data_IF_164276674744
#
_entry.id   IF_164276674744
#
_cell.length_a   1.000
_cell.length_b   1.000
_cell.length_c   1.000
_cell.angle_alpha   90.00
_cell.angle_beta   90.00
_cell.angle_gamma   90.00
#
_symmetry.space_group_name_H-M   'P 1'
#
loop_
_entity.id
_entity.type
_entity.pdbx_description
1 polymer ?
#
# COMPACT_ATOMS: atom_id res chain seq x y z
N UNK A 1 23.23 -14.83 15.87
CA UNK A 1 21.91 -15.35 16.01
C UNK A 1 20.49 -15.13 17.30
N UNK A 2 21.49 -14.86 18.14
CA UNK A 2 20.93 -14.01 19.26
C UNK A 2 19.54 -12.93 19.15
N UNK A 3 20.36 -11.94 18.29
CA UNK A 3 19.62 -10.70 17.29
C UNK A 3 18.25 -10.88 16.82
N UNK A 4 18.51 -11.91 16.32
CA UNK A 4 17.67 -12.61 14.84
C UNK A 4 16.49 -13.23 15.55
N UNK A 5 16.71 -13.90 16.69
CA UNK A 5 16.02 -14.58 17.63
C UNK A 5 15.14 -14.01 18.66
N UNK A 6 15.64 -12.58 18.69
CA UNK A 6 14.96 -11.50 19.50
C UNK A 6 13.65 -10.63 18.79
N UNK A 7 14.50 -10.24 17.81
CA UNK A 7 13.37 -9.63 16.52
C UNK A 7 12.30 -10.25 16.09
N UNK A 8 12.73 -11.74 15.92
CA UNK A 8 11.50 -12.77 15.53
C UNK A 8 10.85 -13.17 16.55
N UNK A 9 11.20 -13.03 17.85
CA UNK A 9 10.26 -13.38 19.06
C UNK A 9 9.25 -11.75 18.75
N UNK A 10 9.88 -10.53 19.18
CA UNK A 10 9.26 -9.66 19.35
C UNK A 10 8.39 -9.12 17.79
N UNK A 11 8.25 -9.84 16.17
CA UNK A 11 7.61 -9.75 15.41
C UNK A 11 6.51 -10.71 15.81
N UNK A 12 6.56 -12.18 17.04
CA UNK A 12 5.77 -12.95 17.22
C UNK A 12 4.98 -12.38 18.27
N UNK A 13 5.31 -11.44 19.61
CA UNK A 13 4.78 -10.96 19.85
C UNK A 13 3.01 -10.25 19.60
N UNK A 14 3.73 -9.15 18.56
CA UNK A 14 3.15 -8.15 17.78
C UNK A 14 2.12 -8.65 16.80
N UNK A 15 1.55 -9.44 16.99
CA UNK A 15 0.51 -10.28 16.14
C UNK A 15 -1.33 -9.79 16.72
N UNK A 16 -1.01 -8.49 17.53
CA UNK A 16 -2.15 -8.04 17.70
C UNK A 16 -2.28 -6.86 17.31
N UNK A 17 -2.80 -5.72 16.56
CA UNK A 17 -3.07 -4.69 16.12
C UNK A 17 -4.30 -4.40 17.26
N UNK A 18 -3.30 -2.97 18.36
CA UNK A 18 -4.63 -2.67 19.14
C UNK A 18 -5.14 -1.23 18.91
N UNK A 19 -6.14 -0.90 19.11
CA UNK A 19 -6.67 0.22 19.15
C UNK A 19 -7.37 0.46 20.47
N UNK A 20 -6.58 1.13 21.19
CA UNK A 20 -6.89 2.13 22.29
C UNK A 20 -6.93 3.41 22.78
N UNK A 21 -8.23 3.78 22.46
CA UNK A 21 -9.27 4.49 22.49
C UNK A 21 -8.77 5.91 21.39
N UNK A 22 -7.84 6.75 21.31
CA UNK A 22 -7.32 7.35 19.92
C UNK A 22 -5.78 7.17 19.72
N UNK A 23 -5.09 5.67 19.94
CA UNK A 23 -4.52 5.21 19.73
C UNK A 23 -4.14 4.26 18.51
N UNK A 24 -3.73 4.01 17.52
CA UNK A 24 -3.60 3.04 16.56
C UNK A 24 -2.69 2.61 16.22
N UNK A 25 -1.76 1.17 16.83
CA UNK A 25 -1.25 0.66 16.41
C UNK A 25 -1.70 -1.17 15.30
N UNK A 26 -1.57 -0.68 14.29
CA UNK A 26 -2.11 -1.85 13.29
C UNK A 26 -1.41 -2.17 12.38
N UNK A 27 -0.40 -3.41 11.76
CA UNK A 27 -0.03 -4.22 11.16
C UNK A 27 -1.32 -4.97 9.88
N UNK A 28 -0.67 -4.85 8.96
CA UNK A 28 -2.09 -5.28 7.64
C UNK A 28 -1.19 -5.77 6.55
N UNK A 29 -1.50 -6.97 6.17
CA UNK A 29 -0.95 -7.30 4.64
C UNK A 29 -2.16 -7.37 3.71
N UNK A 30 -1.98 -7.28 2.98
CA UNK A 30 -3.30 -7.65 1.94
C UNK A 30 -2.42 -7.65 0.05
N UNK A 31 -3.48 -8.05 -0.26
CA UNK A 31 -3.17 -7.86 -2.18
C UNK A 31 -4.71 -7.40 -2.69
N UNK A 32 -4.70 -7.14 -4.21
CA UNK A 32 -5.64 -6.10 -5.25
C UNK A 32 -5.22 -6.57 -6.44
N UNK A 33 -6.65 -5.98 -6.87
CA UNK A 33 -6.12 -6.06 -8.52
C UNK A 33 -6.09 -4.79 -8.74
N UNK A 34 -5.27 -4.18 -9.46
CA UNK A 34 -5.47 -2.95 -10.27
C UNK A 34 -5.69 -2.88 -11.53
N UNK A 35 -6.29 -1.68 -12.02
CA UNK A 35 -6.40 -1.40 -13.14
C UNK A 35 -5.50 -0.43 -13.63
N UNK A 36 -4.56 -0.40 -14.51
CA UNK A 36 -3.34 0.74 -14.53
C UNK A 36 -3.59 1.19 -16.05
N UNK A 37 -3.37 2.62 -16.50
CA UNK A 37 -3.35 3.38 -17.15
C UNK A 37 -1.85 3.67 -18.19
N UNK A 38 -1.22 3.18 -18.89
CA UNK A 38 0.24 3.65 -18.91
C UNK A 38 0.35 4.32 -20.47
N UNK A 39 -0.12 5.48 -20.64
CA UNK A 39 -0.26 6.36 -21.75
C UNK A 39 -1.44 6.70 -22.62
N UNK A 40 -2.29 5.98 -21.82
CA UNK A 40 -3.77 6.02 -22.72
C UNK A 40 -3.59 4.28 -22.60
N UNK A 41 -2.99 3.72 -22.54
CA UNK A 41 -3.39 1.98 -22.97
C UNK A 41 -3.26 1.42 -21.15
N UNK A 42 -4.44 0.53 -21.29
CA UNK A 42 -5.24 0.15 -20.01
C UNK A 42 -4.84 -0.86 -19.64
N UNK A 43 -4.49 -1.70 -18.76
CA UNK A 43 -4.27 -2.85 -18.44
C UNK A 43 -4.40 -3.67 -16.96
N UNK A 44 -4.77 -4.22 -16.96
CA UNK A 44 -4.78 -5.24 -15.83
C UNK A 44 -3.57 -6.11 -14.68
N UNK A 45 -3.22 -5.36 -13.51
CA UNK A 45 -2.18 -6.52 -12.65
C UNK A 45 -2.99 -6.76 -11.58
N UNK A 46 -2.02 -7.32 -10.94
CA UNK A 46 -1.62 -7.97 -9.55
C UNK A 46 -1.07 -7.59 -8.48
N UNK A 47 -1.22 -7.00 -7.58
CA UNK A 47 -0.46 -6.05 -6.16
C UNK A 47 -0.85 -6.99 -5.01
N UNK A 48 0.42 -6.91 -4.40
CA UNK A 48 0.52 -7.18 -2.72
C UNK A 48 0.86 -6.27 -1.96
N UNK A 49 0.78 -6.45 -0.83
CA UNK A 49 0.95 -5.11 0.06
C UNK A 49 1.06 -5.58 1.50
N UNK A 50 2.15 -4.88 2.41
CA UNK A 50 2.24 -4.59 3.34
C UNK A 50 2.51 -3.27 3.88
N UNK A 51 1.96 -3.14 5.55
CA UNK A 51 1.61 -1.45 5.69
C UNK A 51 1.26 -1.66 7.11
N UNK A 52 1.71 -0.64 8.36
CA UNK A 52 1.16 -0.54 9.54
C UNK A 52 1.12 0.92 9.67
N UNK A 53 -0.26 0.89 9.74
CA UNK A 53 -0.90 1.85 10.59
C UNK A 53 -0.14 2.17 12.38
N UNK A 54 0.04 3.32 12.23
CA UNK A 54 0.57 3.95 13.50
C UNK A 54 -0.21 5.35 13.58
N UNK A 55 -1.28 5.33 14.78
CA UNK A 55 -1.69 6.66 14.52
C UNK A 55 -1.74 7.57 16.63
N UNK A 56 -2.20 8.41 16.47
CA UNK A 56 -2.95 9.10 17.52
C UNK A 56 -3.97 9.84 17.02
N UNK A 57 -5.24 9.94 18.11
CA UNK A 57 -5.94 11.37 17.81
C UNK A 57 -6.71 11.28 16.09
N UNK A 58 -6.85 10.14 16.00
CA UNK A 58 -7.74 9.64 14.82
C UNK A 58 -6.70 9.98 14.09
N UNK A 59 -5.50 10.63 13.50
CA UNK A 59 -4.41 10.49 12.78
C UNK A 59 -3.41 9.50 12.89
N UNK A 60 -3.16 8.95 11.46
CA UNK A 60 -2.59 7.95 11.34
C UNK A 60 -1.07 7.95 9.89
N UNK A 61 -0.39 7.58 10.86
CA UNK A 61 1.01 7.37 9.97
C UNK A 61 1.13 6.10 8.87
N UNK A 62 1.33 5.69 7.93
CA UNK A 62 1.25 4.64 7.78
C UNK A 62 2.87 4.42 6.27
N UNK A 63 4.18 3.78 6.66
CA UNK A 63 4.69 2.94 6.24
C UNK A 63 4.61 1.93 5.24
N UNK A 64 4.49 1.85 4.06
CA UNK A 64 3.91 0.36 3.10
C UNK A 64 4.91 0.34 2.36
N UNK A 65 5.00 -1.09 2.49
CA UNK A 65 5.56 -1.76 0.94
C UNK A 65 4.71 -2.58 -0.03
N UNK A 66 4.80 -2.35 -1.22
CA UNK A 66 4.21 -2.32 -1.95
C UNK A 66 4.58 -3.55 -3.50
N UNK A 67 4.68 -4.06 -3.75
CA UNK A 67 4.90 -5.14 -4.86
C UNK A 67 3.58 -5.52 -5.69
N UNK A 68 4.12 -4.93 -7.05
CA UNK A 68 3.03 -5.23 -8.22
C UNK A 68 3.88 -6.05 -9.44
N UNK A 69 3.19 -7.15 -10.07
CA UNK A 69 3.37 -7.87 -10.59
C UNK A 69 2.71 -7.20 -12.12
N UNK A 70 3.38 -6.72 -13.15
CA UNK A 70 3.82 -5.82 -14.59
C UNK A 70 3.64 -6.94 -15.51
N UNK A 71 2.65 -7.20 -16.55
CA UNK A 71 3.01 -7.13 -17.78
C UNK A 71 3.36 -6.06 -19.16
N UNK A 72 4.12 -6.13 -20.07
CA UNK A 72 3.91 -6.12 -21.16
C UNK A 72 3.69 -7.05 -22.07
N UNK A 73 3.25 -7.21 -23.87
CA UNK A 73 2.82 -8.44 -24.12
C UNK A 73 3.97 -9.08 -24.68
N UNK A 74 4.71 -8.70 -24.36
CA UNK A 74 6.62 -9.66 -24.76
C UNK A 74 6.97 -10.05 -22.88
N UNK A 75 6.72 -9.57 -22.08
CA UNK A 75 7.71 -9.94 -21.22
C UNK A 75 7.30 -9.40 -19.43
N UNK A 76 7.53 -10.09 -18.70
CA UNK A 76 7.03 -9.57 -17.29
C UNK A 76 7.56 -8.90 -16.67
N UNK A 77 7.63 -7.87 -16.04
CA UNK A 77 8.28 -7.09 -14.82
C UNK A 77 7.76 -6.74 -13.99
N UNK A 78 8.14 -5.98 -12.59
CA UNK A 78 8.14 -5.95 -11.25
C UNK A 78 8.06 -4.01 -11.26
N UNK A 79 6.82 -3.71 -10.08
CA UNK A 79 7.34 -2.43 -9.24
C UNK A 79 7.17 -2.31 -7.80
N UNK A 80 8.52 -2.49 -6.99
CA UNK A 80 8.51 -2.51 -5.67
C UNK A 80 8.31 -0.77 -5.47
N UNK A 81 7.46 -0.51 -4.09
CA UNK A 81 6.89 0.30 -3.66
C UNK A 81 7.02 0.53 -2.58
N UNK A 82 7.94 1.86 -2.01
CA UNK A 82 8.05 2.14 -0.80
C UNK A 82 7.88 3.63 -0.27
N UNK A 83 7.42 3.55 0.38
CA UNK A 83 6.81 4.88 1.03
C UNK A 83 5.80 5.03 2.51
N UNK A 84 5.49 5.89 2.23
CA UNK A 84 4.29 6.23 3.58
C UNK A 84 3.54 7.17 3.54
N UNK A 85 2.12 6.87 4.23
CA UNK A 85 0.46 7.39 3.92
C UNK A 85 0.50 8.43 5.06
N UNK A 86 -0.52 9.16 5.15
CA UNK A 86 -0.58 9.85 6.44
C UNK A 86 -2.68 9.84 6.01
N UNK A 87 -3.08 9.75 7.09
CA UNK A 87 -4.49 9.58 7.35
C UNK A 87 -5.21 10.29 8.16
N UNK A 88 -6.59 9.65 8.29
CA UNK A 88 -7.56 10.17 9.29
C UNK A 88 -8.68 9.02 9.39
N UNK A 89 -8.71 8.19 10.13
CA UNK A 89 -9.27 7.62 10.98
C UNK A 89 -10.79 8.29 11.38
N UNK A 90 -11.69 7.76 10.90
CA UNK A 90 -13.22 8.17 10.98
C UNK A 90 -13.68 6.91 11.33
N UNK A 91 -14.35 6.86 12.99
CA UNK A 91 -15.27 5.36 13.35
C UNK A 91 -16.61 5.87 12.91
N UNK A 92 -17.51 5.01 12.46
CA UNK A 92 -18.62 4.91 11.84
C UNK A 92 -19.52 3.91 12.49
N UNK A 93 -19.15 3.46 13.97
CA UNK A 93 -20.06 2.66 14.80
C UNK A 93 -19.64 0.90 14.56
N UNK A 94 -20.27 0.90 13.09
CA UNK A 94 -19.85 -0.44 12.62
C UNK A 94 -18.44 -1.12 11.89
N UNK A 95 -18.13 0.47 11.86
CA UNK A 95 -16.35 0.41 10.72
C UNK A 95 -15.84 1.66 10.81
N UNK A 96 -14.44 1.41 10.68
CA UNK A 96 -13.76 2.37 10.43
C UNK A 96 -12.87 2.73 8.72
N UNK A 97 -13.29 3.89 8.91
CA UNK A 97 -13.10 4.47 7.36
C UNK A 97 -11.72 6.02 8.06
N UNK A 98 -10.61 5.22 6.96
CA UNK A 98 -9.27 6.22 6.83
C UNK A 98 -9.40 6.18 5.55
N UNK A 99 -9.53 7.63 4.79
CA UNK A 99 -8.79 8.08 3.95
C UNK A 99 -7.76 8.72 4.00
N UNK A 100 -6.78 8.47 3.45
CA UNK A 100 -5.45 8.75 3.01
C UNK A 100 -4.58 9.28 1.80
N UNK A 101 -3.66 9.62 1.93
CA UNK A 101 -2.60 10.01 0.67
C UNK A 101 -1.12 10.22 0.96
N UNK A 102 -0.45 9.46 0.42
CA UNK A 102 0.81 9.48 0.45
C UNK A 102 1.89 9.35 -0.99
N UNK A 103 3.24 9.08 -0.82
CA UNK A 103 4.37 9.63 -1.51
C UNK A 103 4.79 7.95 -0.96
N UNK A 104 5.16 7.18 -2.54
CA UNK A 104 6.26 6.09 -2.76
C UNK A 104 7.16 6.26 -3.77
N UNK A 105 8.80 5.61 -3.17
CA UNK A 105 9.16 5.55 -3.84
C UNK A 105 9.13 4.08 -4.98
N UNK A 106 9.15 4.13 -5.82
CA UNK A 106 9.10 3.07 -7.33
C UNK A 106 10.36 2.82 -7.52
N UNK A 107 10.46 1.51 -7.52
CA UNK A 107 11.62 0.93 -8.25
C UNK A 107 11.11 -0.41 -8.84
N UNK A 108 10.96 -0.45 -10.76
CA UNK A 108 11.59 -0.90 -11.52
C UNK A 108 12.15 -1.98 -11.79
N UNK A 109 11.96 -3.46 -11.92
CA UNK A 109 13.31 -4.05 -12.40
C UNK A 109 13.56 -4.27 -13.52
N UNK A 110 12.39 -3.55 -14.73
CA UNK A 110 12.64 -3.04 -16.12
C UNK A 110 12.13 -2.08 -17.03
N UNK A 111 12.37 -1.24 -18.17
CA UNK A 111 11.56 -0.54 -18.60
C UNK A 111 11.43 0.78 -18.35
N UNK A 112 11.33 1.17 -17.38
CA UNK A 112 11.40 2.29 -16.42
C UNK A 112 12.48 2.59 -15.33
N UNK A 113 13.10 3.77 -15.26
CA UNK A 113 13.62 4.31 -14.24
C UNK A 113 13.03 4.36 -12.92
N UNK A 114 13.57 4.57 -11.73
CA UNK A 114 13.19 4.52 -10.49
C UNK A 114 12.11 6.21 -10.22
N UNK A 115 11.24 6.23 -9.81
CA UNK A 115 10.64 7.34 -9.57
C UNK A 115 9.73 7.52 -8.51
N UNK A 116 9.37 8.90 -8.02
CA UNK A 116 8.29 9.00 -7.23
C UNK A 116 6.83 8.98 -7.65
N UNK A 117 6.24 8.10 -7.08
CA UNK A 117 4.60 8.22 -6.93
C UNK A 117 3.62 8.24 -5.98
N UNK A 118 2.63 8.80 -6.06
CA UNK A 118 1.36 9.80 -5.36
C UNK A 118 0.69 8.34 -5.35
N UNK A 119 -0.14 8.60 -3.95
CA UNK A 119 -1.22 7.75 -3.47
C UNK A 119 -2.43 8.60 -3.18
N UNK A 120 -3.74 8.29 -3.08
CA UNK A 120 -4.50 8.66 -2.45
C UNK A 120 -5.86 7.52 -2.72
N UNK A 121 -6.26 7.19 -1.13
CA UNK A 121 -7.06 5.97 -0.82
C UNK A 121 -7.95 6.07 0.06
N UNK A 122 -8.56 5.49 0.13
CA UNK A 122 -9.74 5.23 1.33
C UNK A 122 -9.74 3.69 1.65
N UNK A 123 -9.02 3.15 2.89
CA UNK A 123 -9.73 2.10 3.87
C UNK A 123 -10.49 1.97 4.76
N UNK A 124 -11.30 0.87 4.66
CA UNK A 124 -12.34 0.28 5.21
C UNK A 124 -12.39 -0.76 5.93
N UNK A 125 -12.69 -0.93 7.44
CA UNK A 125 -12.06 -1.65 8.42
C UNK A 125 -13.39 -2.13 9.01
N UNK A 126 -14.40 -3.08 9.07
CA UNK A 126 -15.13 -3.65 9.92
C UNK A 126 -14.91 -3.45 11.54
N UNK A 127 -15.42 -3.37 12.89
CA UNK A 127 -15.10 -3.38 13.82
C UNK A 127 -14.81 -4.71 14.90
N UNK A 128 -15.38 -5.39 13.97
CA UNK A 128 -15.36 -7.03 14.61
C UNK A 128 -14.74 -8.37 14.18
N UNK A 129 -14.16 -7.30 12.71
CA UNK A 129 -13.37 -8.88 11.79
C UNK A 129 -12.04 -7.72 11.40
N UNK A 130 -11.03 -8.98 11.84
CA UNK A 130 -9.64 -8.43 11.14
C UNK A 130 -9.70 -7.86 9.46
N UNK A 131 -10.73 -7.87 9.26
CA UNK A 131 -10.80 -7.81 7.70
C UNK A 131 -10.48 -6.02 7.39
N UNK A 132 -9.64 -5.74 6.15
CA UNK A 132 -9.98 -4.34 5.22
C UNK A 132 -10.56 -4.65 3.89
N UNK A 133 -11.53 -3.43 3.56
CA UNK A 133 -11.23 -3.65 2.35
C UNK A 133 -10.10 -1.90 1.65
N UNK A 134 -10.03 -1.49 0.40
CA UNK A 134 -9.34 -0.47 0.20
C UNK A 134 -9.76 -0.24 -1.26
N UNK A 135 -9.73 0.82 -1.27
CA UNK A 135 -9.28 1.52 -2.81
C UNK A 135 -8.59 2.63 -3.01
N UNK A 136 -7.86 2.44 -3.94
CA UNK A 136 -6.83 3.49 -3.90
C UNK A 136 -6.35 3.92 -5.39
N UNK A 137 -6.19 5.71 -5.54
CA UNK A 137 -5.87 6.09 -6.81
C UNK A 137 -4.23 5.57 -6.55
N UNK A 138 -3.74 5.77 -7.74
CA UNK A 138 -1.87 6.31 -7.55
C UNK A 138 -2.26 7.07 -8.72
N UNK A 139 -0.63 7.74 -8.98
CA UNK A 139 -0.37 8.41 -10.01
C UNK A 139 1.46 8.37 -9.81
N UNK A 140 2.01 8.36 -11.15
CA UNK A 140 3.20 8.30 -11.40
C UNK A 140 3.71 8.73 -12.67
N UNK A 141 5.34 9.18 -12.41
CA UNK A 141 5.84 9.40 -13.68
C UNK A 141 6.98 8.94 -14.12
N UNK A 142 7.58 7.98 -14.19
CA UNK A 142 8.82 7.38 -14.51
C UNK A 142 9.35 7.78 -16.06
N UNK A 143 10.53 7.78 -16.58
CA UNK A 143 11.31 7.58 -17.63
C UNK A 143 11.83 6.57 -18.12
N UNK A 144 11.59 5.88 -19.05
CA UNK A 144 12.04 4.96 -19.55
C UNK A 144 13.72 5.05 -20.24
N UNK A 145 14.36 3.94 -20.14
CA UNK A 145 15.78 4.03 -20.64
C UNK A 145 16.21 4.75 -21.76
N UNK A 146 15.12 5.18 -22.35
CA UNK A 146 15.52 6.71 -23.16
C UNK A 146 15.00 8.00 -22.89
N UNK A 147 14.82 8.02 -22.17
CA UNK A 147 14.82 9.25 -21.67
C UNK A 147 13.35 9.91 -21.30
N UNK A 148 12.46 9.20 -21.77
CA UNK A 148 10.88 9.56 -22.37
C UNK A 148 10.35 9.55 -21.17
N UNK A 149 9.36 10.67 -20.78
CA UNK A 149 8.45 10.39 -19.56
C UNK A 149 6.94 9.46 -19.98
N UNK A 150 7.25 9.06 -19.16
CA UNK A 150 5.53 8.23 -19.30
C UNK A 150 4.34 8.34 -17.97
N UNK A 151 3.38 8.73 -18.71
CA UNK A 151 2.34 8.80 -17.53
C UNK A 151 1.63 7.34 -16.63
N UNK A 152 1.78 6.88 -16.01
CA UNK A 152 1.49 5.83 -15.04
C UNK A 152 0.72 6.24 -13.87
N UNK A 153 -0.93 6.12 -14.16
CA UNK A 153 -1.85 6.10 -13.34
C UNK A 153 -2.99 4.96 -12.69
N UNK A 154 -3.56 4.77 -11.85
CA UNK A 154 -4.61 3.87 -11.78
C UNK A 154 -5.39 3.88 -10.51
N UNK A 155 -6.07 2.70 -11.08
CA UNK A 155 -6.91 1.89 -9.40
C UNK A 155 -6.68 0.81 -9.36
N UNK A 156 -6.46 0.58 -7.53
CA UNK A 156 -6.46 -0.60 -6.74
C UNK A 156 -7.51 -0.90 -6.05
N UNK A 157 -8.45 -1.82 -6.15
CA UNK A 157 -9.25 -2.33 -5.11
C UNK A 157 -8.47 -3.33 -4.30
N UNK A 158 -8.57 -3.73 -3.36
CA UNK A 158 -7.55 -4.39 -2.50
C UNK A 158 -8.44 -4.89 -1.35
N UNK A 159 -8.18 -6.28 -0.60
CA UNK A 159 -8.45 -6.67 0.72
C UNK A 159 -7.05 -7.04 1.43
N UNK A 160 -7.19 -7.15 2.81
CA UNK A 160 -6.33 -6.81 3.52
C UNK A 160 -6.80 -7.61 4.59
N UNK A 161 -5.41 -8.12 5.53
CA UNK A 161 -5.95 -8.74 6.73
C UNK A 161 -4.91 -8.06 7.74
N UNK A 162 -5.46 -7.11 8.70
CA UNK A 162 -5.46 -6.35 10.20
C UNK A 162 -5.24 -7.34 11.17
N UNK A 163 -3.86 -7.19 11.67
CA UNK A 163 -3.95 -7.76 12.84
C UNK A 163 -2.83 -7.21 13.58
#
# INVERSE_FOLDING_TARGET
MKKIVFISLLCISSVFGFRLGSFELTPEIGAGAQRVNVDGDTRNYWSAYGRVWVGANNLVITPQVRYTKMDNAYSDFTNWQYGLSLGYTLDLIAFYATPYVGANYSHFSEYYDDTLGYNAGVRVQPAIIPLSLGLEYEYQRPHDRFGNSHTIDGIRFSVGISF
#
